data_IF_559392247399
#
_entry.id   IF_559392247399
#
_cell.length_a   1.000
_cell.length_b   1.000
_cell.length_c   1.000
_cell.angle_alpha   90.00
_cell.angle_beta   90.00
_cell.angle_gamma   90.00
#
_symmetry.space_group_name_H-M   'P 1'
#
loop_
_entity.id
_entity.type
_entity.pdbx_description
1 polymer ?
#
# COMPACT_ATOMS: atom_id res chain seq x y z
N UNK A 1 5.74 -28.60 0.67
CA UNK A 1 6.97 -28.28 -0.36
C UNK A 1 6.77 -26.74 0.64
N UNK A 2 8.63 -27.16 0.93
CA UNK A 2 9.36 -26.24 1.65
C UNK A 2 9.63 -25.40 0.45
N UNK A 3 8.91 -24.28 0.29
CA UNK A 3 8.96 -23.29 -0.50
C UNK A 3 10.51 -22.62 -0.45
N UNK A 4 11.49 -22.80 -1.35
CA UNK A 4 12.85 -22.13 -1.01
C UNK A 4 12.83 -20.94 -1.17
N UNK A 5 13.40 -20.52 0.19
CA UNK A 5 13.68 -19.39 0.09
C UNK A 5 14.45 -18.56 -1.70
N UNK A 6 13.64 -17.24 -1.43
CA UNK A 6 13.69 -16.33 -3.13
C UNK A 6 15.59 -15.92 -3.55
N UNK A 7 15.47 -16.47 -4.16
CA UNK A 7 17.09 -16.67 -5.33
C UNK A 7 17.18 -14.64 -5.47
N UNK A 8 17.85 -14.37 -3.71
CA UNK A 8 17.39 -12.53 -3.93
C UNK A 8 18.67 -12.00 -5.22
N UNK A 9 19.72 -13.22 -4.83
CA UNK A 9 20.61 -12.43 -5.98
C UNK A 9 20.55 -12.39 -7.31
N UNK A 10 20.11 -13.36 -7.77
CA UNK A 10 19.08 -13.48 -9.50
C UNK A 10 18.06 -12.33 -9.56
N UNK A 11 17.26 -12.64 -8.94
CA UNK A 11 15.96 -11.78 -8.75
C UNK A 11 16.25 -10.15 -9.12
N UNK A 12 16.99 -9.81 -7.97
CA UNK A 12 17.70 -8.50 -8.07
C UNK A 12 18.61 -8.25 -9.58
N UNK A 13 19.40 -8.93 -9.93
CA UNK A 13 20.34 -8.90 -11.06
C UNK A 13 19.13 -8.54 -12.02
N UNK A 14 18.17 -9.23 -12.22
CA UNK A 14 16.78 -8.99 -13.46
C UNK A 14 16.47 -8.03 -13.08
N UNK A 15 16.02 -7.55 -11.77
CA UNK A 15 15.64 -6.16 -11.60
C UNK A 15 16.06 -4.91 -12.34
N UNK A 16 17.61 -4.68 -11.66
CA UNK A 16 18.42 -3.77 -12.02
C UNK A 16 18.47 -3.52 -13.45
N UNK A 17 18.58 -4.94 -14.27
CA UNK A 17 18.67 -4.57 -15.03
C UNK A 17 17.19 -3.78 -16.39
N UNK A 18 15.99 -4.36 -15.51
CA UNK A 18 14.99 -3.99 -16.28
C UNK A 18 14.46 -2.38 -15.64
N UNK A 19 15.12 -1.96 -14.21
CA UNK A 19 14.80 -0.12 -13.55
C UNK A 19 16.10 0.02 -14.60
N UNK A 20 17.42 0.15 -14.92
CA UNK A 20 18.27 0.43 -16.31
C UNK A 20 17.55 0.92 -17.23
N UNK A 21 17.21 -0.27 -17.88
CA UNK A 21 16.20 -0.37 -19.10
C UNK A 21 15.05 1.07 -19.16
N UNK A 22 14.17 1.20 -17.94
CA UNK A 22 13.09 1.94 -17.94
C UNK A 22 13.26 3.31 -18.23
N UNK A 23 14.76 3.44 -16.87
CA UNK A 23 15.54 5.07 -16.89
C UNK A 23 16.49 5.46 -17.70
N UNK A 24 16.93 4.72 -18.47
CA UNK A 24 17.77 4.82 -19.73
C UNK A 24 16.65 5.03 -20.82
N UNK A 25 15.92 4.43 -21.37
CA UNK A 25 14.44 5.06 -21.91
C UNK A 25 13.86 6.12 -21.88
N UNK A 26 13.53 6.63 -20.36
CA UNK A 26 13.24 7.75 -19.84
C UNK A 26 13.98 9.22 -20.03
N UNK A 27 15.68 8.89 -19.76
CA UNK A 27 16.63 9.73 -20.51
C UNK A 27 16.52 10.31 -22.26
N UNK A 28 16.52 9.20 -22.98
CA UNK A 28 16.34 9.36 -24.09
C UNK A 28 15.32 10.01 -24.60
N UNK A 29 14.04 10.60 -24.02
CA UNK A 29 13.00 11.26 -24.25
C UNK A 29 13.26 12.80 -23.77
N UNK A 30 14.36 13.20 -23.05
CA UNK A 30 14.49 14.22 -22.32
C UNK A 30 15.94 14.81 -22.55
N UNK A 31 16.32 16.20 -22.26
CA UNK A 31 17.51 16.28 -22.66
C UNK A 31 18.66 16.41 -22.05
N UNK A 32 18.02 15.67 -20.70
CA UNK A 32 19.38 15.12 -19.67
C UNK A 32 20.02 13.54 -20.29
N UNK A 33 21.18 13.83 -19.82
CA UNK A 33 21.74 12.60 -20.09
C UNK A 33 22.39 11.32 -18.73
N UNK A 34 22.37 12.24 -17.70
CA UNK A 34 22.66 11.52 -16.41
C UNK A 34 21.16 11.64 -15.36
N UNK A 35 20.88 10.67 -14.41
CA UNK A 35 20.46 11.24 -13.22
C UNK A 35 20.51 10.99 -12.04
N UNK A 36 20.72 11.96 -11.10
CA UNK A 36 20.71 12.36 -9.50
C UNK A 36 19.54 11.80 -9.05
N UNK A 37 19.16 11.15 -7.64
CA UNK A 37 18.35 10.74 -7.35
C UNK A 37 18.58 11.20 -5.78
N UNK A 38 17.78 11.67 -5.18
CA UNK A 38 17.86 11.86 -3.91
C UNK A 38 17.25 11.07 -3.06
N UNK A 39 17.57 10.64 -1.51
CA UNK A 39 16.92 9.53 -0.65
C UNK A 39 16.05 10.37 0.17
N UNK A 40 16.10 11.64 -0.07
CA UNK A 40 15.22 12.68 0.74
C UNK A 40 16.02 12.71 2.08
N UNK A 41 15.93 13.99 2.39
CA UNK A 41 16.04 14.23 4.34
C UNK A 41 15.51 13.94 4.69
N UNK A 42 15.97 13.93 6.47
CA UNK A 42 15.11 14.92 7.70
C UNK A 42 14.27 15.58 7.81
N UNK A 43 13.09 15.95 7.82
CA UNK A 43 12.24 17.53 8.43
C UNK A 43 12.03 17.19 9.50
N UNK A 44 13.07 18.58 10.12
CA UNK A 44 12.40 19.01 11.62
C UNK A 44 11.13 19.59 11.68
N UNK A 45 10.48 19.56 12.45
CA UNK A 45 9.53 19.62 13.19
C UNK A 45 9.57 21.27 13.74
N UNK A 46 8.45 21.97 13.47
CA UNK A 46 8.17 23.67 13.84
C UNK A 46 8.92 24.02 15.09
N UNK A 47 9.71 24.61 15.02
CA UNK A 47 10.39 25.25 16.52
C UNK A 47 10.89 24.19 17.27
N UNK A 48 11.25 23.02 16.72
CA UNK A 48 11.74 21.95 17.67
C UNK A 48 13.62 21.02 17.05
N UNK A 49 14.09 20.22 18.17
CA UNK A 49 15.01 19.27 17.26
C UNK A 49 14.39 18.12 16.88
N UNK A 50 13.35 17.94 16.92
CA UNK A 50 12.66 16.52 16.63
C UNK A 50 12.39 16.69 15.12
N UNK A 51 12.73 15.50 14.66
CA UNK A 51 11.99 14.98 13.09
C UNK A 51 11.23 14.29 13.06
N UNK A 52 10.76 14.64 11.86
CA UNK A 52 9.77 13.58 11.20
C UNK A 52 9.55 12.37 10.94
N UNK A 53 9.48 11.35 11.08
CA UNK A 53 9.64 10.24 10.68
C UNK A 53 9.96 10.07 9.25
N UNK A 54 11.02 9.72 8.67
CA UNK A 54 12.10 9.68 7.51
C UNK A 54 11.04 8.78 6.42
N UNK A 55 10.48 9.47 5.61
CA UNK A 55 10.49 8.63 4.41
C UNK A 55 11.22 8.77 2.79
N UNK A 56 11.90 7.56 2.20
CA UNK A 56 12.85 7.52 1.33
C UNK A 56 12.26 7.60 0.15
N UNK A 57 12.69 8.15 -0.68
CA UNK A 57 12.22 8.91 -1.73
C UNK A 57 11.84 7.32 -2.46
N UNK A 58 10.84 6.80 -3.29
CA UNK A 58 10.45 5.92 -4.20
C UNK A 58 11.29 5.61 -5.40
N UNK A 59 11.72 6.61 -5.85
CA UNK A 59 12.64 6.26 -7.21
C UNK A 59 14.19 5.95 -6.39
N UNK A 60 14.53 6.41 -5.44
CA UNK A 60 15.92 5.82 -4.40
C UNK A 60 15.76 4.19 -4.64
N UNK A 61 14.73 4.24 -3.63
CA UNK A 61 14.44 2.66 -3.20
C UNK A 61 13.91 1.34 -4.57
N UNK A 62 13.46 2.23 -5.30
CA UNK A 62 12.96 1.13 -6.80
C UNK A 62 14.35 0.42 -7.39
N UNK A 63 15.61 1.39 -6.81
CA UNK A 63 17.04 1.32 -7.44
C UNK A 63 17.84 0.02 -6.30
N UNK A 64 17.47 -0.07 -5.03
CA UNK A 64 18.27 -0.39 -4.32
C UNK A 64 17.61 -0.71 -2.73
N UNK A 65 17.57 -1.80 -2.15
CA UNK A 65 17.11 -2.03 -0.95
C UNK A 65 17.50 -1.42 0.66
N UNK A 66 17.72 0.14 0.01
CA UNK A 66 18.23 0.87 1.52
C UNK A 66 17.32 1.51 1.49
N UNK A 67 16.39 1.96 2.86
CA UNK A 67 15.57 2.32 3.52
C UNK A 67 15.72 3.77 4.62
N UNK A 68 16.80 3.77 4.88
CA UNK A 68 16.98 4.58 6.22
C UNK A 68 18.24 4.96 6.26
N UNK A 69 19.20 6.03 4.96
CA UNK A 69 20.15 7.00 4.45
C UNK A 69 19.67 8.13 3.63
N UNK A 70 19.33 9.03 5.07
CA UNK A 70 18.90 10.24 4.29
C UNK A 70 19.99 11.27 3.85
N UNK A 71 20.21 11.95 3.13
CA UNK A 71 21.28 12.84 2.48
C UNK A 71 21.68 12.04 1.61
N UNK A 72 21.62 11.10 1.12
CA UNK A 72 22.34 10.49 0.26
C UNK A 72 21.84 10.03 -1.31
N UNK A 73 22.34 9.91 -2.09
CA UNK A 73 22.18 10.27 -3.45
C UNK A 73 22.38 9.17 -4.44
N UNK A 74 22.03 9.02 -5.48
CA UNK A 74 22.07 7.50 -6.56
C UNK A 74 22.68 8.18 -8.32
N UNK A 75 23.93 8.64 -8.39
CA UNK A 75 24.45 8.89 -9.77
C UNK A 75 24.31 7.77 -10.23
N UNK A 76 23.32 7.75 -11.60
CA UNK A 76 23.33 6.77 -12.76
C UNK A 76 23.60 7.62 -13.94
N UNK A 77 24.58 7.29 -14.72
CA UNK A 77 24.91 7.61 -15.98
C UNK A 77 25.21 6.17 -16.67
N UNK A 78 24.12 6.40 -17.89
CA UNK A 78 23.90 5.32 -18.85
C UNK A 78 25.41 4.65 -19.50
N UNK A 79 25.34 3.02 -19.18
CA UNK A 79 26.43 2.64 -19.65
C UNK A 79 27.32 2.47 -18.44
N UNK A 80 27.76 3.02 -17.31
CA UNK A 80 28.45 3.30 -16.01
C UNK A 80 27.66 1.97 -14.81
N UNK A 81 28.62 1.57 -15.04
CA UNK A 81 28.16 0.59 -13.06
C UNK A 81 27.55 2.14 -12.02
N UNK A 82 26.14 1.92 -11.78
CA UNK A 82 25.73 3.01 -11.12
C UNK A 82 26.44 3.01 -9.84
N UNK A 83 26.37 4.84 -9.26
CA UNK A 83 26.97 4.87 -7.62
C UNK A 83 25.84 5.27 -6.68
N UNK A 84 26.45 4.63 -5.71
CA UNK A 84 25.39 5.15 -4.20
C UNK A 84 26.74 6.00 -3.44
N UNK A 85 26.09 7.79 -3.67
CA UNK A 85 26.55 8.49 -2.77
C UNK A 85 26.34 8.18 -1.58
N UNK A 86 26.92 7.53 -0.43
CA UNK A 86 25.95 7.44 1.06
C UNK A 86 26.86 8.51 1.93
N UNK A 87 25.78 9.37 2.71
CA UNK A 87 26.19 10.38 3.56
C UNK A 87 26.28 10.13 4.93
N UNK A 88 28.02 9.86 5.40
CA UNK A 88 28.48 9.12 6.40
C UNK A 88 28.95 10.74 6.74
N UNK A 89 28.36 12.04 8.02
CA UNK A 89 28.68 12.87 8.45
C UNK A 89 29.89 12.19 9.70
N UNK A 90 30.23 13.03 10.41
CA UNK A 90 30.93 12.69 11.43
C UNK A 90 29.98 13.62 12.32
N UNK A 91 29.10 12.67 13.04
CA UNK A 91 27.87 12.60 13.83
C UNK A 91 28.50 11.79 15.11
N UNK A 92 28.16 12.52 16.01
CA UNK A 92 27.93 11.83 18.11
C UNK A 92 26.77 12.11 18.26
N UNK A 93 26.31 12.50 17.69
CA UNK A 93 24.73 12.59 18.20
C UNK A 93 23.44 11.76 17.40
N UNK A 94 23.60 11.11 16.93
CA UNK A 94 22.91 10.46 15.70
C UNK A 94 24.05 9.16 15.39
N UNK A 95 23.56 8.04 15.03
CA UNK A 95 23.75 7.20 14.04
C UNK A 95 24.17 7.34 13.07
N UNK A 96 25.44 7.33 12.55
CA UNK A 96 25.66 7.53 11.09
C UNK A 96 25.41 6.19 10.14
N UNK A 97 24.52 6.16 9.00
CA UNK A 97 24.54 5.04 8.03
C UNK A 97 25.70 4.09 8.21
N UNK A 98 25.55 2.88 8.26
CA UNK A 98 27.00 1.68 8.12
C UNK A 98 26.84 1.71 6.16
N UNK A 99 28.38 1.26 6.09
CA UNK A 99 28.62 1.03 4.68
C UNK A 99 27.54 -0.57 4.40
N UNK A 100 26.51 -0.52 3.60
CA UNK A 100 25.40 -1.45 3.77
C UNK A 100 26.01 -2.81 3.35
N UNK A 101 26.00 -3.89 3.37
CA UNK A 101 25.83 -5.30 3.36
C UNK A 101 24.71 -6.26 2.47
N UNK A 102 25.16 -6.86 1.78
CA UNK A 102 24.32 -7.75 1.03
C UNK A 102 24.37 -8.20 -0.41
N UNK A 103 23.33 -8.51 -0.74
CA UNK A 103 23.66 -9.50 -2.30
C UNK A 103 23.75 -8.53 -3.32
N UNK A 104 23.26 -7.30 -3.39
CA UNK A 104 23.04 -6.03 -3.74
C UNK A 104 24.26 -5.25 -4.26
N UNK A 105 24.92 -5.45 -3.51
CA UNK A 105 26.04 -4.71 -3.26
C UNK A 105 27.25 -4.77 -4.64
N UNK A 106 27.52 -5.88 -5.27
CA UNK A 106 28.24 -6.10 -6.36
C UNK A 106 27.98 -5.44 -7.40
N UNK A 107 26.78 -4.83 -7.28
CA UNK A 107 25.86 -3.84 -8.79
C UNK A 107 26.38 -2.81 -8.66
N UNK A 108 27.17 -1.93 -7.36
CA UNK A 108 27.27 -0.75 -6.76
C UNK A 108 28.33 -0.07 -6.86
N UNK A 109 28.87 0.57 -7.24
CA UNK A 109 30.13 1.43 -6.33
C UNK A 109 29.57 2.18 -5.49
N UNK A 110 29.59 1.97 -3.95
CA UNK A 110 29.22 2.76 -3.10
C UNK A 110 30.90 3.90 -2.26
N UNK A 111 30.29 4.68 -2.80
CA UNK A 111 31.04 6.16 -2.29
C UNK A 111 30.60 6.82 -0.95
N UNK A 112 31.54 6.76 0.36
CA UNK A 112 30.73 7.59 1.09
C UNK A 112 31.19 8.87 0.82
N UNK A 113 30.45 9.99 1.46
CA UNK A 113 30.23 11.63 1.50
C UNK A 113 30.23 11.87 2.81
N UNK A 114 30.64 12.78 3.68
CA UNK A 114 30.54 13.54 4.50
C UNK A 114 29.67 14.94 4.52
N UNK A 115 29.30 15.38 3.44
CA UNK A 115 28.81 16.79 3.02
C UNK A 115 27.92 16.53 1.38
N UNK A 116 27.08 17.51 1.47
CA UNK A 116 26.41 17.75 -0.03
C UNK A 116 27.71 18.64 -0.89
N UNK A 117 28.64 18.83 -0.02
CA UNK A 117 29.59 19.76 -1.08
C UNK A 117 30.37 18.51 -2.03
N UNK A 118 30.48 17.30 -1.17
CA UNK A 118 30.95 16.24 -1.99
C UNK A 118 30.74 15.20 -2.52
N UNK A 119 29.04 15.79 -2.70
CA UNK A 119 28.02 15.07 -3.26
C UNK A 119 28.15 15.97 -4.59
N UNK A 120 28.03 16.95 -4.79
CA UNK A 120 28.52 18.43 -5.65
C UNK A 120 29.93 17.90 -6.69
N UNK A 121 30.70 17.49 -6.18
CA UNK A 121 31.96 17.27 -6.81
C UNK A 121 32.31 16.06 -7.43
N UNK A 122 31.26 15.06 -7.23
CA UNK A 122 31.05 14.20 -7.76
C UNK A 122 29.96 13.99 -9.20
N UNK A 123 29.41 15.05 -9.67
CA UNK A 123 28.29 15.40 -10.53
C UNK A 123 29.19 15.77 -11.52
N UNK A 124 30.03 16.74 -11.87
CA UNK A 124 30.53 17.05 -12.44
C UNK A 124 30.19 18.47 -13.34
N UNK A 125 29.48 18.14 -14.43
CA UNK A 125 28.76 19.33 -15.49
C UNK A 125 27.81 18.85 -15.35
N UNK A 126 26.17 19.84 -14.04
CA UNK A 126 25.32 19.83 -13.25
C UNK A 126 24.27 19.79 -14.90
N UNK A 127 24.48 20.83 -15.89
CA UNK A 127 23.60 20.58 -17.03
C UNK A 127 23.78 19.43 -17.96
N UNK A 128 24.14 18.39 -17.60
CA UNK A 128 23.78 17.31 -18.18
C UNK A 128 22.86 16.32 -17.17
N UNK A 129 23.01 16.79 -15.76
CA UNK A 129 21.70 15.84 -14.98
C UNK A 129 20.61 16.19 -15.11
N UNK A 130 19.50 15.62 -14.81
CA UNK A 130 18.30 15.54 -14.36
C UNK A 130 17.93 14.90 -12.71
N UNK A 131 17.48 15.87 -12.25
CA UNK A 131 17.19 15.09 -10.48
C UNK A 131 16.12 15.01 -10.44
N UNK A 132 15.91 13.80 -9.46
CA UNK A 132 14.96 13.43 -9.01
C UNK A 132 14.72 13.44 -7.71
N UNK A 133 13.47 13.99 -6.95
CA UNK A 133 13.74 14.24 -5.32
C UNK A 133 12.59 15.52 -5.12
N UNK A 134 12.37 15.11 -3.84
CA UNK A 134 11.77 16.23 -3.26
C UNK A 134 12.57 17.75 -2.78
N UNK A 135 14.07 17.42 -2.51
CA UNK A 135 14.71 18.51 -2.00
C UNK A 135 15.23 19.75 -3.07
N UNK A 136 14.27 20.38 -3.91
CA UNK A 136 14.70 20.84 -5.09
C UNK A 136 15.71 22.03 -4.64
N UNK A 137 16.03 22.62 -3.50
CA UNK A 137 16.93 23.56 -3.03
C UNK A 137 18.35 22.70 -3.97
N UNK A 138 18.44 21.39 -2.93
CA UNK A 138 19.85 20.99 -3.47
C UNK A 138 20.18 20.67 -4.64
N UNK A 139 19.35 20.43 -5.57
CA UNK A 139 19.11 20.99 -7.08
C UNK A 139 19.53 21.52 -7.62
N UNK A 140 19.19 22.68 -7.59
CA UNK A 140 19.50 24.16 -7.38
C UNK A 140 20.85 24.37 -6.95
N UNK A 141 21.14 24.72 -5.61
CA UNK A 141 22.62 24.38 -4.85
C UNK A 141 23.36 23.84 -5.75
N UNK A 142 23.06 22.80 -6.45
CA UNK A 142 24.30 21.89 -7.44
C UNK A 142 24.51 22.47 -8.77
N UNK A 143 23.45 23.19 -9.32
CA UNK A 143 23.21 24.06 -10.40
C UNK A 143 22.86 22.92 -11.39
N UNK A 144 21.59 22.34 -10.99
CA UNK A 144 20.86 21.60 -12.19
C UNK A 144 19.53 22.00 -12.11
N UNK A 145 19.60 22.21 -13.87
CA UNK A 145 17.93 23.27 -14.08
C UNK A 145 17.04 22.01 -14.19
N UNK A 146 17.37 20.59 -14.97
CA UNK A 146 16.35 19.66 -14.73
C UNK A 146 15.48 19.13 -13.12
N UNK A 147 14.27 19.55 -13.08
CA UNK A 147 14.02 18.81 -11.39
C UNK A 147 12.98 18.71 -11.90
N UNK A 148 13.01 17.23 -11.63
CA UNK A 148 11.34 16.41 -11.55
C UNK A 148 10.72 16.42 -12.91
N UNK A 149 10.95 16.64 -14.28
CA UNK A 149 10.67 16.76 -15.36
C UNK A 149 9.83 16.34 -15.76
N UNK A 150 8.32 16.27 -16.06
CA UNK A 150 7.25 15.53 -15.69
C UNK A 150 7.23 14.57 -17.16
N UNK A 151 7.80 14.56 -18.33
CA UNK A 151 7.90 13.59 -19.50
C UNK A 151 8.95 12.32 -18.39
N UNK A 152 10.08 12.49 -18.50
CA UNK A 152 11.08 11.46 -17.22
C UNK A 152 9.73 10.86 -16.36
N UNK A 153 9.18 11.61 -15.05
CA UNK A 153 8.47 11.15 -14.26
C UNK A 153 7.50 10.05 -14.92
N UNK A 154 6.59 10.69 -15.43
CA UNK A 154 5.16 9.84 -16.41
C UNK A 154 5.98 8.44 -16.80
N UNK A 155 6.93 8.84 -17.72
CA UNK A 155 7.53 7.40 -18.22
C UNK A 155 7.50 6.06 -16.95
N UNK A 156 8.18 6.48 -16.14
CA UNK A 156 8.82 5.84 -14.64
C UNK A 156 7.35 5.49 -14.19
N UNK A 157 6.80 6.66 -14.22
CA UNK A 157 5.14 5.73 -13.07
C UNK A 157 4.69 5.01 -13.62
N UNK A 158 4.42 5.15 -15.13
CA UNK A 158 3.34 4.30 -15.52
C UNK A 158 4.26 3.00 -15.52
N UNK A 159 5.69 2.76 -16.00
CA UNK A 159 6.63 1.46 -16.09
C UNK A 159 6.32 0.98 -14.80
N UNK A 160 6.18 1.88 -13.30
CA UNK A 160 6.33 1.60 -12.03
C UNK A 160 4.74 0.46 -11.54
N UNK A 161 3.84 0.61 -12.24
CA UNK A 161 2.35 -0.26 -12.38
C UNK A 161 2.82 -1.53 -12.62
N UNK A 162 3.55 -1.92 -13.38
CA UNK A 162 3.99 -3.48 -13.69
C UNK A 162 5.30 -4.11 -13.09
N UNK A 163 5.07 -4.56 -11.53
CA UNK A 163 6.35 -5.46 -10.82
C UNK A 163 7.02 -5.90 -11.79
N UNK A 164 8.71 -6.76 -11.27
CA UNK A 164 9.40 -6.99 -11.58
C UNK A 164 9.47 -8.33 -10.52
N UNK A 165 9.96 -9.47 -10.96
CA UNK A 165 9.74 -10.71 -9.81
C UNK A 165 10.36 -10.49 -8.48
N UNK A 166 11.59 -9.81 -8.40
CA UNK A 166 11.97 -9.07 -7.56
C UNK A 166 10.98 -8.35 -6.44
N UNK A 167 10.39 -7.40 -7.30
CA UNK A 167 9.26 -6.47 -6.33
C UNK A 167 8.18 -7.25 -6.47
N UNK A 168 7.73 -8.14 -6.74
CA UNK A 168 6.69 -9.11 -6.37
C UNK A 168 7.15 -9.71 -5.09
N UNK A 169 8.22 -10.42 -5.23
CA UNK A 169 8.84 -11.05 -3.72
C UNK A 169 9.02 -10.67 -2.62
N UNK A 170 9.41 -8.95 -2.84
CA UNK A 170 9.78 -8.75 -1.52
C UNK A 170 8.37 -7.65 -1.30
N UNK A 171 7.08 -7.87 -2.09
CA UNK A 171 5.89 -7.57 -1.63
C UNK A 171 5.00 -9.11 -0.83
N UNK A 172 5.37 -10.16 -1.02
CA UNK A 172 5.15 -11.41 -0.64
C UNK A 172 5.89 -11.72 0.78
N UNK A 173 7.18 -11.06 0.63
CA UNK A 173 7.84 -10.98 2.21
C UNK A 173 6.97 -9.87 3.20
N UNK A 174 6.74 -8.83 2.75
CA UNK A 174 6.20 -7.94 3.33
C UNK A 174 5.01 -8.47 4.07
N UNK A 175 4.33 -9.12 2.84
CA UNK A 175 2.85 -9.87 3.25
C UNK A 175 2.85 -10.92 4.14
N UNK A 176 4.14 -11.51 3.99
CA UNK A 176 3.81 -12.79 5.28
C UNK A 176 4.00 -12.04 6.94
N UNK A 177 5.17 -11.15 6.36
CA UNK A 177 5.61 -10.15 7.90
C UNK A 177 4.41 -9.33 8.71
N UNK A 178 3.83 -8.80 7.97
CA UNK A 178 1.97 -8.43 7.89
C UNK A 178 1.12 -9.52 8.67
N UNK A 179 0.88 -11.13 7.89
CA UNK A 179 0.12 -12.20 8.20
C UNK A 179 0.80 -12.28 9.44
N UNK A 180 2.01 -12.81 10.15
CA UNK A 180 2.29 -12.55 11.31
C UNK A 180 1.49 -11.62 12.55
N UNK A 181 1.80 -10.66 12.04
CA UNK A 181 0.95 -9.24 13.03
C UNK A 181 -0.41 -9.91 13.07
N UNK A 182 -0.95 -9.34 12.10
CA UNK A 182 -2.53 -10.20 12.04
C UNK A 182 -2.91 -11.37 12.85
N UNK A 183 -2.31 -12.07 12.83
CA UNK A 183 -2.72 -13.54 13.50
C UNK A 183 -2.44 -13.02 15.57
N UNK A 184 -1.10 -12.60 15.26
CA UNK A 184 -1.12 -12.18 17.20
C UNK A 184 -1.83 -11.08 17.03
N UNK A 185 -2.61 -10.09 16.60
CA UNK A 185 -3.57 -8.69 16.59
C UNK A 185 -4.94 -9.80 16.89
N UNK A 186 -5.44 -10.83 16.10
CA UNK A 186 -6.72 -11.81 16.04
C UNK A 186 -6.46 -12.06 17.41
N UNK A 187 -5.26 -13.18 17.56
CA UNK A 187 -5.32 -13.46 19.10
C UNK A 187 -5.58 -12.53 20.35
N UNK A 188 -5.20 -11.26 20.34
CA UNK A 188 -5.40 -9.80 21.45
C UNK A 188 -6.68 -9.96 21.49
N UNK A 189 -7.65 -9.72 20.20
CA UNK A 189 -9.15 -9.28 20.51
C UNK A 189 -9.46 -10.13 20.97
N UNK A 190 -9.30 -11.52 20.80
CA UNK A 190 -10.09 -12.88 21.15
C UNK A 190 -9.80 -13.11 22.85
N UNK A 191 -8.55 -12.25 23.11
CA UNK A 191 -8.39 -12.35 24.46
C UNK A 191 -8.55 -10.80 25.27
N UNK A 192 -9.51 -10.10 24.55
CA UNK A 192 -10.13 -8.33 25.21
C UNK A 192 -9.04 -7.74 25.09
N UNK A 193 -8.04 -7.60 24.40
CA UNK A 193 -7.42 -6.42 24.26
C UNK A 193 -7.95 -5.54 23.83
N UNK A 194 -7.60 -4.33 23.89
CA UNK A 194 -8.01 -2.79 23.89
C UNK A 194 -7.26 -2.47 22.75
N UNK A 195 -7.77 -1.57 21.70
CA UNK A 195 -7.24 -1.40 20.41
C UNK A 195 -5.55 -0.42 19.86
N UNK A 196 -5.15 -0.22 21.57
CA UNK A 196 -3.60 0.14 21.73
C UNK A 196 -2.53 -1.04 21.45
N UNK A 197 -3.39 -2.07 22.52
CA UNK A 197 -2.69 -3.58 22.87
C UNK A 197 -2.56 -4.37 21.43
N UNK A 198 -3.12 -4.34 20.77
CA UNK A 198 -4.06 -4.49 19.53
C UNK A 198 -2.95 -4.07 18.63
N UNK A 199 -3.00 -3.06 18.35
CA UNK A 199 -1.43 -2.36 17.64
C UNK A 199 -0.01 -2.77 18.11
N UNK A 200 0.06 -2.94 19.40
CA UNK A 200 1.50 -3.35 19.77
C UNK A 200 1.52 -4.91 19.64
N UNK A 201 0.24 -5.51 19.73
CA UNK A 201 0.74 -6.86 19.18
C UNK A 201 0.83 -7.20 17.99
N UNK A 202 0.71 -6.36 17.10
CA UNK A 202 1.01 -6.22 15.78
C UNK A 202 2.26 -5.83 15.43
N UNK A 203 2.57 -4.76 16.00
CA UNK A 203 3.96 -4.74 16.02
C UNK A 203 5.25 -5.40 16.21
N UNK A 204 4.96 -5.81 17.47
CA UNK A 204 5.95 -6.67 17.79
C UNK A 204 5.81 -7.83 17.56
N UNK A 205 4.75 -8.82 16.22
CA UNK A 205 4.72 -10.01 16.04
C UNK A 205 5.30 -9.97 14.73
N UNK A 206 5.23 -8.56 14.45
CA UNK A 206 5.77 -8.18 12.35
C UNK A 206 7.17 -7.57 12.92
N UNK A 207 7.89 -7.54 14.25
CA UNK A 207 9.24 -6.91 14.30
C UNK A 207 9.53 -4.97 13.81
N UNK A 208 8.25 -4.58 13.49
CA UNK A 208 8.29 -3.24 13.24
C UNK A 208 8.50 -2.00 14.16
N UNK A 209 9.09 -0.82 13.91
CA UNK A 209 8.34 -0.12 14.94
C UNK A 209 7.29 0.57 14.06
N UNK A 210 6.61 1.57 14.68
CA UNK A 210 5.07 2.63 14.26
C UNK A 210 5.50 3.18 12.83
N UNK A 211 7.01 4.04 13.00
CA UNK A 211 7.14 4.80 11.80
C UNK A 211 7.99 4.30 10.80
N UNK A 212 8.14 3.22 10.97
CA UNK A 212 8.79 1.77 10.02
C UNK A 212 7.39 1.13 9.08
N UNK A 213 6.11 0.89 9.34
CA UNK A 213 5.03 0.52 8.64
C UNK A 213 4.90 1.84 7.50
N UNK A 214 4.51 1.37 6.18
CA UNK A 214 4.17 1.88 5.43
C UNK A 214 2.65 3.04 5.54
N UNK A 215 2.34 2.94 6.22
CA UNK A 215 0.90 3.45 6.58
C UNK A 215 0.86 3.19 8.40
N UNK A 216 0.16 4.51 8.89
CA UNK A 216 -0.50 4.28 9.67
C UNK A 216 -1.53 3.10 10.08
N UNK A 217 -1.60 2.04 10.91
CA UNK A 217 -2.60 0.84 11.38
C UNK A 217 -3.66 1.45 11.39
N UNK A 218 -4.81 1.12 11.45
CA UNK A 218 -6.17 1.02 11.57
C UNK A 218 -6.19 -0.18 12.52
N UNK A 219 -6.81 -0.12 14.00
CA UNK A 219 -7.37 -0.74 14.55
C UNK A 219 -8.67 -0.40 15.34
N UNK A 220 -9.13 -0.95 14.79
CA UNK A 220 -10.79 -0.54 15.21
C UNK A 220 -11.59 -1.45 16.29
N UNK A 221 -12.41 -1.41 17.52
CA UNK A 221 -13.36 -2.26 17.67
C UNK A 221 -14.91 -1.40 17.68
N UNK A 222 -15.61 -2.77 17.44
CA UNK A 222 -17.15 -1.91 17.53
C UNK A 222 -17.48 -0.72 16.39
N UNK A 223 -18.48 0.29 17.28
CA UNK A 223 -18.25 1.35 16.07
C UNK A 223 -17.39 2.26 15.43
N UNK A 224 -16.40 2.16 15.96
CA UNK A 224 -15.28 1.98 15.02
C UNK A 224 -14.70 1.98 13.94
N UNK A 225 -15.11 0.69 13.59
CA UNK A 225 -14.82 -0.24 12.14
C UNK A 225 -15.73 0.82 11.80
N UNK A 226 -16.69 1.83 11.82
CA UNK A 226 -17.48 2.51 10.39
C UNK A 226 -16.61 3.73 10.06
N UNK A 227 -15.46 4.08 11.00
CA UNK A 227 -14.81 5.25 10.73
C UNK A 227 -13.48 4.79 9.91
N UNK A 228 -13.33 4.73 8.52
CA UNK A 228 -12.46 4.24 7.56
C UNK A 228 -10.72 4.57 7.96
N UNK A 229 -10.65 5.29 8.19
CA UNK A 229 -9.07 5.84 8.73
C UNK A 229 -8.97 6.53 9.94
N UNK A 230 -9.26 5.48 11.26
CA UNK A 230 -9.39 5.53 12.37
C UNK A 230 -7.87 4.91 12.87
N UNK A 231 -7.22 5.78 13.82
CA UNK A 231 -6.17 5.81 14.18
C UNK A 231 -5.35 6.63 15.26
N UNK A 232 -6.90 6.34 16.40
CA UNK A 232 -7.11 6.80 17.74
C UNK A 232 -6.53 5.69 18.56
N UNK A 233 -6.37 4.73 18.64
CA UNK A 233 -6.18 3.65 19.62
C UNK A 233 -6.59 3.80 21.00
N UNK A 234 -8.15 3.59 21.25
CA UNK A 234 -8.12 3.66 22.76
C UNK A 234 -7.69 2.96 23.11
N UNK A 235 -7.50 3.35 24.55
CA UNK A 235 -6.61 2.19 25.85
C UNK A 235 -7.49 1.49 26.39
N UNK A 236 -8.96 1.66 27.01
CA UNK A 236 -9.99 1.42 27.31
C UNK A 236 -10.43 -0.45 27.01
N UNK A 237 -10.45 -1.90 28.08
CA UNK A 237 -10.52 -2.72 27.23
C UNK A 237 -12.36 -3.34 27.52
N UNK A 238 -13.23 -3.41 26.63
CA UNK A 238 -14.02 -3.91 26.52
C UNK A 238 -14.38 -5.14 27.87
N UNK A 239 -15.82 -4.46 28.24
CA UNK A 239 -16.17 -6.40 29.48
C UNK A 239 -17.29 -6.99 29.56
N UNK A 240 -17.91 -7.93 29.60
CA UNK A 240 -18.79 -8.58 29.23
C UNK A 240 -19.03 -9.20 27.60
N UNK A 241 -20.42 -8.63 27.31
CA UNK A 241 -20.62 -8.29 25.97
C UNK A 241 -20.90 -7.48 25.45
N UNK A 242 -19.56 -6.49 25.78
CA UNK A 242 -19.65 -5.03 24.66
C UNK A 242 -18.76 -5.11 23.88
N UNK A 243 -17.58 -6.24 23.94
CA UNK A 243 -16.67 -6.39 22.49
C UNK A 243 -17.64 -7.48 21.94
N UNK A 244 -17.69 -6.45 20.06
CA UNK A 244 -18.90 -7.30 19.35
C UNK A 244 -17.46 -7.67 18.26
N UNK A 245 -16.74 -6.50 17.50
CA UNK A 245 -16.23 -6.88 16.50
C UNK A 245 -14.43 -5.93 16.35
N UNK A 246 -13.64 -6.11 15.41
CA UNK A 246 -12.61 -5.37 15.24
C UNK A 246 -12.68 -5.44 13.99
N UNK A 247 -12.26 -4.12 13.17
CA UNK A 247 -11.30 -4.29 12.29
C UNK A 247 -10.32 -4.21 12.05
N UNK A 248 -8.79 -4.68 11.72
CA UNK A 248 -7.48 -4.05 11.72
C UNK A 248 -6.87 -4.56 10.22
N UNK A 249 -6.21 -2.74 9.78
CA UNK A 249 -6.17 -2.34 8.71
C UNK A 249 -4.39 -2.27 8.64
N UNK A 250 -3.78 -2.99 8.24
CA UNK A 250 -2.32 -2.90 8.88
C UNK A 250 -1.53 -3.34 8.22
N UNK A 251 -0.05 -3.06 7.22
CA UNK A 251 1.10 -3.77 6.66
C UNK A 251 2.07 -3.01 7.19
N UNK A 252 3.26 -3.88 6.64
CA UNK A 252 4.60 -4.33 6.96
C UNK A 252 4.98 -3.91 5.71
N UNK A 253 6.59 -3.20 5.76
CA UNK A 253 7.18 -2.97 4.27
C UNK A 253 8.42 -3.84 4.68
N UNK A 254 9.46 -4.45 3.30
CA UNK A 254 9.79 -5.53 3.41
C UNK A 254 11.05 -4.84 1.75
N UNK A 255 12.09 -4.18 2.12
CA UNK A 255 13.22 -3.62 1.21
C UNK A 255 12.62 -2.59 0.11
N UNK A 256 11.71 -1.35 1.07
CA UNK A 256 10.76 -0.48 0.57
C UNK A 256 9.55 -0.97 -0.04
N UNK A 257 9.52 -1.97 -0.32
CA UNK A 257 7.93 -2.42 -0.59
C UNK A 257 6.65 -2.85 -0.05
N UNK A 258 5.75 -2.02 -0.05
CA UNK A 258 4.78 -1.63 1.05
C UNK A 258 4.01 -3.75 0.75
N UNK A 259 3.23 -3.48 1.99
CA UNK A 259 1.91 -4.59 2.09
C UNK A 259 0.22 -4.11 2.48
N UNK A 260 -0.74 -4.25 1.90
CA UNK A 260 -2.03 -3.47 2.47
C UNK A 260 -2.59 -4.69 3.00
N UNK A 261 -3.32 -4.91 4.04
CA UNK A 261 -4.02 -6.09 4.50
C UNK A 261 -5.09 -5.35 5.72
N UNK A 262 -6.00 -5.43 5.19
CA UNK A 262 -7.08 -5.45 5.99
C UNK A 262 -7.82 -6.99 6.57
N UNK A 263 -8.58 -7.40 8.03
CA UNK A 263 -9.19 -8.23 8.01
C UNK A 263 -10.46 -8.10 9.33
N UNK A 264 -11.48 -8.42 9.49
CA UNK A 264 -12.50 -7.84 9.99
C UNK A 264 -12.79 -9.38 10.82
N UNK A 265 -13.11 -8.85 12.07
CA UNK A 265 -13.80 -10.58 12.63
C UNK A 265 -15.04 -10.16 13.70
N UNK A 266 -15.83 -10.75 14.25
CA UNK A 266 -16.89 -10.88 15.33
C UNK A 266 -16.47 -11.65 16.13
N UNK A 267 -16.58 -11.56 17.60
CA UNK A 267 -16.59 -11.88 18.78
C UNK A 267 -17.37 -12.97 19.22
N UNK A 268 -18.81 -12.70 18.46
CA UNK A 268 -19.34 -14.16 18.65
C UNK A 268 -20.19 -14.39 17.15
N UNK A 269 -20.58 -15.30 16.86
CA UNK A 269 -21.62 -16.01 15.90
C UNK A 269 -22.41 -15.22 16.45
N UNK A 270 -23.00 -14.58 14.95
CA UNK A 270 -24.61 -14.15 14.81
C UNK A 270 -24.52 -13.87 13.41
N UNK A 271 -25.40 -12.36 12.99
CA UNK A 271 -25.23 -12.30 11.64
C UNK A 271 -24.32 -11.49 10.97
N UNK A 272 -23.37 -10.24 12.31
CA UNK A 272 -22.36 -9.73 11.31
C UNK A 272 -21.33 -10.96 11.44
N UNK A 273 -21.33 -11.87 11.52
CA UNK A 273 -20.52 -13.08 11.55
C UNK A 273 -20.77 -13.41 9.98
N UNK A 274 -21.78 -13.89 9.68
CA UNK A 274 -22.07 -13.89 8.50
C UNK A 274 -22.14 -12.84 7.50
N UNK A 275 -22.29 -12.19 7.55
CA UNK A 275 -21.58 -10.87 6.81
C UNK A 275 -20.80 -10.78 6.56
N UNK A 276 -19.49 -10.54 7.31
CA UNK A 276 -18.05 -11.17 7.29
C UNK A 276 -17.59 -12.02 6.71
N UNK A 277 -18.17 -13.54 6.43
CA UNK A 277 -18.30 -14.60 5.68
C UNK A 277 -18.55 -14.40 4.08
N UNK A 278 -19.86 -13.97 4.23
CA UNK A 278 -20.35 -13.50 3.53
C UNK A 278 -19.57 -12.38 2.05
N UNK A 279 -18.96 -11.47 2.79
CA UNK A 279 -18.10 -10.60 1.85
C UNK A 279 -16.39 -11.11 1.68
N UNK A 280 -16.07 -12.07 2.45
CA UNK A 280 -14.84 -12.66 2.30
C UNK A 280 -15.26 -13.93 0.90
N UNK A 281 -16.51 -13.97 0.89
CA UNK A 281 -16.83 -15.54 0.05
C UNK A 281 -17.08 -14.25 -1.46
N UNK A 282 -17.33 -12.86 -1.37
CA UNK A 282 -17.41 -12.17 -2.53
C UNK A 282 -16.46 -11.16 -3.14
N UNK A 283 -15.46 -10.84 -2.03
CA UNK A 283 -14.05 -10.57 -2.59
C UNK A 283 -13.05 -12.01 -2.92
N UNK A 284 -13.18 -13.24 -2.66
CA UNK A 284 -12.93 -13.84 -3.39
C UNK A 284 -13.07 -14.55 -4.39
N UNK A 285 -14.30 -14.18 -4.68
CA UNK A 285 -15.07 -14.89 -6.18
C UNK A 285 -14.82 -13.36 -7.54
N UNK A 286 -14.88 -12.15 -6.61
CA UNK A 286 -14.29 -10.99 -7.59
C UNK A 286 -12.38 -11.30 -7.71
N UNK A 287 -11.80 -11.49 -6.97
CA UNK A 287 -10.37 -11.83 -7.63
C UNK A 287 -10.43 -12.94 -8.19
N UNK A 288 -11.07 -14.22 -8.54
CA UNK A 288 -11.18 -14.92 -9.35
C UNK A 288 -11.47 -14.76 -10.94
N UNK A 289 -12.24 -13.33 -11.21
CA UNK A 289 -12.55 -12.50 -12.53
C UNK A 289 -11.50 -11.83 -12.66
N UNK A 290 -10.30 -11.18 -12.04
CA UNK A 290 -9.29 -10.62 -12.79
C UNK A 290 -8.80 -11.40 -13.63
N UNK A 291 -8.45 -10.91 -14.68
CA UNK A 291 -7.67 -11.29 -15.92
C UNK A 291 -7.15 -9.77 -16.74
N UNK A 292 -6.40 -10.07 -17.28
CA UNK A 292 -5.59 -9.18 -18.58
C UNK A 292 -6.73 -8.76 -19.55
N UNK A 293 -6.68 -6.99 -19.73
CA UNK A 293 -7.61 -6.77 -20.83
C UNK A 293 -9.37 -6.19 -19.71
N UNK A 294 -8.73 -6.82 -18.78
CA UNK A 294 -10.31 -5.97 -18.10
C UNK A 294 -9.82 -4.34 -17.16
N UNK A 295 -11.29 -3.96 -17.48
CA UNK A 295 -10.44 -2.51 -16.78
C UNK A 295 -11.21 -2.38 -15.15
N UNK A 296 -10.45 -1.88 -14.39
CA UNK A 296 -10.28 -2.05 -12.79
C UNK A 296 -12.05 -1.80 -12.60
N UNK A 297 -12.12 -0.32 -13.13
CA UNK A 297 -13.85 -0.19 -12.66
C UNK A 297 -14.59 -0.57 -13.10
N UNK A 298 -14.55 -1.53 -14.41
CA UNK A 298 -15.54 -3.05 -14.05
C UNK A 298 -15.32 -3.86 -13.14
N UNK A 299 -14.84 -4.18 -12.47
CA UNK A 299 -14.48 -5.08 -11.31
C UNK A 299 -15.04 -4.13 -10.09
N UNK A 300 -15.19 -3.10 -9.76
CA UNK A 300 -15.66 -2.31 -8.97
C UNK A 300 -16.78 -2.23 -8.95
N UNK A 301 -17.88 -1.83 -10.23
CA UNK A 301 -19.06 -2.19 -10.74
C UNK A 301 -19.09 -3.62 -10.19
N UNK A 302 -19.09 -4.69 -10.56
CA UNK A 302 -19.18 -6.06 -10.16
C UNK A 302 -19.26 -6.22 -8.50
N UNK A 303 -18.40 -5.64 -8.17
CA UNK A 303 -18.11 -5.52 -6.51
C UNK A 303 -19.18 -5.17 -6.18
N UNK A 304 -19.74 -3.93 -6.25
CA UNK A 304 -21.29 -3.24 -5.93
C UNK A 304 -22.69 -3.88 -6.19
N UNK A 305 -22.39 -5.28 -7.23
CA UNK A 305 -23.50 -6.34 -7.23
C UNK A 305 -23.79 -6.66 -6.74
N UNK A 306 -22.32 -7.51 -5.90
CA UNK A 306 -22.05 -8.39 -5.26
C UNK A 306 -22.71 -8.14 -3.56
N UNK A 307 -22.32 -6.62 -3.19
CA UNK A 307 -22.57 -5.88 -2.27
C UNK A 307 -23.83 -5.84 -1.73
N UNK A 308 -24.60 -5.32 -3.54
CA UNK A 308 -26.21 -5.58 -3.38
C UNK A 308 -26.96 -7.23 -3.01
N UNK A 309 -26.09 -8.04 -3.42
CA UNK A 309 -26.63 -9.61 -3.23
C UNK A 309 -26.85 -9.59 -1.78
N UNK A 310 -25.54 -9.46 -0.96
CA UNK A 310 -24.91 -9.76 0.38
C UNK A 310 -26.43 -8.87 1.25
N UNK A 311 -26.24 -7.22 1.09
CA UNK A 311 -27.60 -6.95 1.14
C UNK A 311 -29.32 -7.58 1.19
N UNK A 312 -29.42 -7.88 0.17
CA UNK A 312 -30.42 -8.45 -0.31
C UNK A 312 -30.89 -9.77 0.61
N UNK A 313 -29.75 -10.96 0.43
CA UNK A 313 -29.87 -12.05 1.30
C UNK A 313 -29.65 -12.00 2.74
N UNK A 314 -29.35 -10.45 3.53
CA UNK A 314 -29.13 -10.50 4.56
C UNK A 314 -30.69 -9.94 5.16
N UNK A 315 -31.46 -9.38 4.80
CA UNK A 315 -32.46 -8.58 4.50
C UNK A 315 -32.33 -7.60 4.96
N UNK A 316 -31.22 -7.04 4.70
CA UNK A 316 -30.96 -5.43 5.27
C UNK A 316 -31.61 -4.68 3.83
N UNK A 317 -32.03 -4.99 2.79
CA UNK A 317 -32.07 -4.27 1.62
C UNK A 317 -33.29 -4.84 0.96
N UNK A 318 -34.85 -4.73 0.81
CA UNK A 318 -35.49 -5.57 0.34
C UNK A 318 -35.63 -4.62 -1.34
N UNK A 319 -34.92 -4.91 -2.49
CA UNK A 319 -34.17 -4.36 -3.63
C UNK A 319 -33.57 -4.88 -4.10
N UNK A 320 -34.11 -5.21 -5.80
CA UNK A 320 -33.24 -6.26 -6.92
C UNK A 320 -31.57 -5.64 -6.50
N UNK A 321 -30.82 -6.15 -6.86
CA UNK A 321 -29.29 -5.98 -6.54
C UNK A 321 -28.61 -4.61 -7.46
N UNK A 322 -29.51 -5.19 -8.78
CA UNK A 322 -29.35 -4.00 -9.97
C UNK A 322 -29.62 -2.76 -9.63
N UNK A 323 -31.38 -2.57 -8.96
CA UNK A 323 -32.09 -1.06 -8.75
C UNK A 323 -30.98 -1.00 -7.73
N UNK A 324 -30.56 -1.53 -6.48
CA UNK A 324 -29.84 -0.80 -5.72
C UNK A 324 -28.87 -0.40 -6.24
N UNK A 325 -27.60 -0.69 -6.95
CA UNK A 325 -26.60 -0.36 -8.25
C UNK A 325 -26.67 1.15 -8.96
N UNK A 326 -28.17 0.67 -9.50
CA UNK A 326 -28.67 1.85 -10.37
C UNK A 326 -29.31 3.40 -9.64
N UNK A 327 -29.46 3.07 -8.19
CA UNK A 327 -30.08 4.36 -7.94
C UNK A 327 -29.08 4.34 -6.36
N UNK A 328 -27.68 3.98 -6.89
CA UNK A 328 -26.55 4.26 -5.48
C UNK A 328 -26.65 4.10 -4.09
N UNK A 329 -27.97 3.28 -3.97
CA UNK A 329 -28.32 2.40 -2.76
C UNK A 329 -26.81 2.09 -1.85
N UNK A 330 -26.58 0.97 -2.65
CA UNK A 330 -24.97 0.41 -2.27
C UNK A 330 -23.75 1.80 -1.65
N UNK A 331 -24.19 2.35 -2.45
CA UNK A 331 -22.97 3.49 -1.64
C UNK A 331 -23.14 4.04 -0.23
N UNK A 332 -24.11 3.76 0.19
CA UNK A 332 -24.03 4.10 1.56
C UNK A 332 -23.25 2.94 2.54
N UNK A 333 -22.88 2.20 1.49
CA UNK A 333 -22.48 0.87 2.40
C UNK A 333 -21.12 0.55 2.09
N UNK A 334 -20.99 0.90 0.86
CA UNK A 334 -19.07 1.24 0.30
C UNK A 334 -19.12 2.23 -0.23
N UNK A 335 -19.07 3.30 0.26
CA UNK A 335 -18.92 4.49 -0.32
C UNK A 335 -17.07 4.49 -0.49
N UNK A 336 -15.99 3.45 -0.82
CA UNK A 336 -14.83 3.50 -1.35
C UNK A 336 -14.09 3.10 -2.48
N UNK A 337 -13.50 3.33 -2.82
CA UNK A 337 -12.79 2.36 -4.45
C UNK A 337 -12.46 0.92 -4.03
N UNK A 338 -12.61 0.02 -4.92
CA UNK A 338 -12.62 -1.19 -4.83
C UNK A 338 -10.70 -1.30 -4.19
N UNK A 339 -10.07 -0.81 -4.30
CA UNK A 339 -8.31 -0.81 -4.74
C UNK A 339 -7.49 0.32 -5.11
N UNK A 340 -6.60 0.12 -4.92
CA UNK A 340 -5.22 1.06 -5.86
C UNK A 340 -4.20 0.12 -5.93
N UNK A 341 -3.27 0.20 -7.05
CA UNK A 341 -2.13 -0.28 -7.43
C UNK A 341 -1.32 -0.30 -5.60
N UNK A 342 -0.39 -0.93 -5.17
CA UNK A 342 0.15 -0.87 -4.81
C UNK A 342 1.75 -1.79 -4.84
N UNK A 343 2.93 -1.11 -4.43
CA UNK A 343 4.20 -1.36 -4.30
C UNK A 343 4.86 -0.45 -3.51
N UNK A 344 5.86 0.39 -4.14
CA UNK A 344 7.00 1.19 -3.39
C UNK A 344 6.56 2.38 -2.57
N UNK A 345 5.44 2.78 -2.67
CA UNK A 345 3.90 3.11 -2.23
C UNK A 345 3.07 2.14 -2.29
N UNK A 346 2.36 2.48 -0.58
CA UNK A 346 0.74 1.93 -0.11
C UNK A 346 -0.33 2.39 -1.58
N UNK A 347 -0.46 3.63 -1.58
CA UNK A 347 -1.15 4.25 -2.94
C UNK A 347 0.09 4.03 -3.82
N UNK A 348 0.62 3.30 -4.82
CA UNK A 348 1.34 3.22 -5.32
C UNK A 348 0.66 4.46 -6.96
N UNK A 349 1.93 4.71 -7.57
CA UNK A 349 1.61 5.66 -8.74
C UNK A 349 0.63 4.63 -9.58
N UNK A 350 0.35 6.16 -11.20
CA UNK A 350 -0.19 6.17 -12.16
C UNK A 350 -2.01 5.04 -11.98
N UNK A 351 -2.20 4.91 -11.08
CA UNK A 351 -3.37 4.28 -11.04
C UNK A 351 -4.31 5.06 -11.85
N UNK A 352 -4.34 6.40 -12.22
CA UNK A 352 -5.51 7.00 -13.48
C UNK A 352 -4.27 6.84 -14.68
N UNK A 353 -2.80 6.66 -14.54
CA UNK A 353 -2.61 7.63 -15.74
C UNK A 353 -2.50 6.48 -17.16
N UNK A 354 -3.11 7.02 -18.18
CA UNK A 354 -3.27 6.69 -19.34
C UNK A 354 -2.33 5.73 -20.47
N UNK A 355 -1.06 6.70 -20.14
CA UNK A 355 0.15 6.25 -21.29
C UNK A 355 1.59 6.40 -20.70
N UNK A 356 2.70 6.67 -21.11
CA UNK A 356 3.79 6.87 -20.82
C UNK A 356 4.42 8.38 -20.70
N UNK A 357 3.32 9.00 -21.50
CA UNK A 357 3.47 10.33 -21.49
C UNK A 357 2.26 11.26 -20.86
N UNK A 358 1.95 10.34 -19.98
CA UNK A 358 1.14 11.10 -18.79
C UNK A 358 -0.15 11.06 -19.37
N UNK A 359 -0.85 11.68 -19.52
CA UNK A 359 -2.56 11.89 -19.08
C UNK A 359 -3.63 11.26 -17.98
N UNK A 360 -4.63 11.72 -17.60
CA UNK A 360 -5.41 11.00 -16.86
C UNK A 360 -6.63 10.33 -17.12
N UNK A 361 -6.96 9.31 -17.18
CA UNK A 361 -8.26 8.24 -17.31
C UNK A 361 -9.19 8.72 -15.54
N UNK A 362 -9.73 9.75 -15.66
CA UNK A 362 -10.27 9.90 -14.35
C UNK A 362 -11.73 8.93 -13.80
N UNK A 363 -11.39 8.44 -12.49
CA UNK A 363 -11.98 7.35 -12.38
C UNK A 363 -14.06 8.26 -12.25
N UNK A 364 -15.14 6.76 -13.08
CA UNK A 364 -16.29 7.28 -13.57
C UNK A 364 -16.42 8.22 -12.57
N UNK A 365 -17.71 8.75 -12.76
CA UNK A 365 -18.99 9.99 -12.11
C UNK A 365 -19.50 8.76 -10.95
N UNK A 366 -19.71 8.27 -11.14
CA UNK A 366 -20.55 7.19 -10.86
C UNK A 366 -19.58 6.08 -9.41
N UNK A 367 -18.22 6.35 -9.31
CA UNK A 367 -17.43 5.93 -8.74
C UNK A 367 -16.14 6.82 -8.36
N UNK A 368 -16.43 7.89 -7.91
CA UNK A 368 -15.23 9.33 -7.46
C UNK A 368 -14.59 8.64 -6.64
N UNK A 369 -14.57 8.11 -5.33
CA UNK A 369 -13.50 7.17 -4.87
C UNK A 369 -12.73 6.26 -5.25
N UNK A 370 -12.64 6.15 -6.30
CA UNK A 370 -11.70 4.87 -7.01
C UNK A 370 -10.38 5.27 -7.48
N UNK A 371 -9.43 4.51 -7.13
CA UNK A 371 -8.34 5.11 -7.39
C UNK A 371 -7.55 4.05 -8.33
N UNK A 372 -8.30 3.38 -9.26
CA UNK A 372 -7.56 3.00 -9.74
C UNK A 372 -8.57 2.91 -11.09
N UNK A 373 -8.13 3.02 -12.15
CA UNK A 373 -9.30 2.95 -13.48
C UNK A 373 -8.50 2.32 -15.09
N UNK A 374 -7.25 2.12 -14.60
CA UNK A 374 -6.45 1.21 -15.49
C UNK A 374 -6.97 0.17 -15.58
N UNK A 375 -6.39 -0.39 -17.28
CA UNK A 375 -6.67 -1.79 -17.51
C UNK A 375 -5.90 -2.45 -16.68
N UNK A 376 -6.24 -3.97 -17.10
CA UNK A 376 -5.00 -4.80 -15.58
C UNK A 376 -4.34 -5.39 -16.87
N UNK A 377 -3.09 -5.69 -16.54
CA UNK A 377 -1.93 -5.92 -17.68
C UNK A 377 -0.87 -6.71 -16.09
N UNK A 378 -0.49 -7.37 -17.18
CA UNK A 378 0.80 -8.33 -16.48
C UNK A 378 1.77 -8.06 -15.66
N UNK A 379 2.30 -8.26 -14.45
CA UNK A 379 3.15 -7.57 -13.22
C UNK A 379 2.25 -7.25 -12.38
N UNK A 380 1.21 -6.22 -12.90
CA UNK A 380 0.62 -5.10 -11.80
C UNK A 380 0.21 -5.94 -10.49
N UNK A 381 0.16 -5.04 -9.50
CA UNK A 381 0.32 -4.94 -8.43
C UNK A 381 -0.90 -4.39 -7.91
N UNK A 382 -1.96 -4.77 -7.39
CA UNK A 382 -2.89 -4.21 -6.06
C UNK A 382 -3.98 -4.49 -5.65
N UNK A 383 -4.16 -3.73 -4.73
CA UNK A 383 -5.33 -4.72 -3.54
C UNK A 383 -6.71 -4.62 -4.12
N UNK A 384 -7.48 -5.63 -3.61
CA UNK A 384 -8.99 -5.60 -3.48
C UNK A 384 -9.47 -5.79 -2.24
N UNK A 385 -10.17 -4.46 -1.61
CA UNK A 385 -10.03 -4.67 -0.46
C UNK A 385 -12.12 -4.42 -0.19
N UNK A 386 -13.00 -4.85 -0.41
CA UNK A 386 -14.53 -4.22 -0.39
C UNK A 386 -14.42 -4.41 0.99
N UNK A 387 -15.51 -3.25 1.67
CA UNK A 387 -16.42 -3.19 2.47
C UNK A 387 -17.77 -3.35 2.40
N UNK A 388 -18.08 -3.77 3.86
CA UNK A 388 -19.65 -2.95 3.87
C UNK A 388 -20.04 -2.45 5.43
N UNK A 389 -20.19 -1.28 5.42
CA UNK A 389 -20.37 -0.09 6.57
C UNK A 389 -21.68 0.11 7.33
N UNK A 390 -22.32 0.26 8.37
CA UNK A 390 -22.58 1.09 8.73
C UNK A 390 -22.71 2.81 9.36
N UNK A 391 -22.31 3.46 8.38
CA UNK A 391 -21.60 4.52 8.94
C UNK A 391 -22.98 5.56 9.41
N UNK A 392 -23.28 6.84 10.18
CA UNK A 392 -24.52 6.91 10.62
C UNK A 392 -24.93 7.89 9.65
N UNK A 393 -23.65 8.74 9.32
CA UNK A 393 -23.42 9.74 8.09
C UNK A 393 -24.14 9.42 7.03
N UNK A 394 -23.82 8.53 6.30
CA UNK A 394 -24.75 8.02 5.13
C UNK A 394 -25.66 7.30 5.47
N UNK A 395 -26.40 6.07 6.00
CA UNK A 395 -27.49 5.90 6.75
C UNK A 395 -28.61 6.71 6.96
N UNK A 396 -27.86 8.08 7.70
CA UNK A 396 -28.92 9.37 8.02
C UNK A 396 -29.51 9.70 6.34
N UNK A 397 -28.57 9.96 5.16
CA UNK A 397 -28.94 10.00 3.81
C UNK A 397 -29.88 9.04 3.23
N UNK A 398 -29.20 7.64 3.35
CA UNK A 398 -30.26 7.14 2.71
C UNK A 398 -31.91 7.13 3.62
N UNK A 399 -32.22 7.27 4.70
CA UNK A 399 -33.11 7.50 5.46
C UNK A 399 -33.63 8.46 5.05
N UNK A 400 -33.40 9.71 4.30
CA UNK A 400 -33.65 10.94 4.10
C UNK A 400 -34.20 10.91 2.42
N UNK A 401 -33.86 9.65 1.81
CA UNK A 401 -34.20 9.40 0.42
C UNK A 401 -35.60 8.69 0.38
N UNK A 402 -35.73 8.58 -1.10
CA UNK A 402 -37.28 7.93 -1.63
C UNK A 402 -37.26 6.39 -1.32
N UNK A 403 -36.02 6.00 -0.81
CA UNK A 403 -35.65 4.13 -0.70
C UNK A 403 -35.73 3.79 0.62
N UNK A 404 -35.88 4.86 1.51
CA UNK A 404 -35.76 4.60 3.12
C UNK A 404 -36.83 3.62 3.89
N UNK A 405 -38.12 3.14 2.75
CA UNK A 405 -38.98 2.08 2.72
C UNK A 405 -38.51 0.83 2.60
N UNK A 406 -37.11 -0.02 1.92
CA UNK A 406 -36.64 -0.91 1.47
C UNK A 406 -35.87 -1.08 2.42
N UNK A 407 -35.51 0.13 3.44
CA UNK A 407 -34.71 -0.71 4.10
C UNK A 407 -35.28 -0.97 5.49
N UNK A 408 -34.55 -2.07 5.68
CA UNK A 408 -34.96 -2.48 7.39
C UNK A 408 -33.87 -1.81 8.53
N UNK A 409 -34.33 -0.78 8.88
CA UNK A 409 -33.84 0.05 9.53
C UNK A 409 -34.00 -0.84 11.11
N UNK A 410 -34.63 -1.78 11.79
CA UNK A 410 -34.73 -2.08 13.25
C UNK A 410 -33.46 -3.01 13.05
N UNK A 411 -32.96 -3.98 11.86
CA UNK A 411 -32.10 -4.53 11.14
C UNK A 411 -31.02 -3.82 11.49
N UNK A 412 -30.79 -2.57 10.70
CA UNK A 412 -29.41 -1.77 10.69
C UNK A 412 -29.33 -1.18 12.08
N UNK A 413 -30.30 -0.88 12.96
CA UNK A 413 -30.11 -0.61 14.15
C UNK A 413 -29.37 -1.32 15.29
N UNK A 414 -29.38 -2.68 14.75
CA UNK A 414 -28.92 -4.10 15.75
C UNK A 414 -27.38 -3.91 15.23
N UNK A 415 -27.18 -3.66 13.85
CA UNK A 415 -25.76 -3.95 13.27
C UNK A 415 -25.07 -2.47 13.48
N UNK A 416 -25.36 -1.39 13.52
CA UNK A 416 -24.43 -0.30 13.71
C UNK A 416 -23.58 -0.28 14.74
N UNK A 417 -23.83 -0.60 15.48
CA UNK A 417 -23.02 -1.00 17.14
C UNK A 417 -21.68 -2.10 16.53
N UNK A 418 -21.17 -2.70 15.41
CA UNK A 418 -20.33 -3.53 14.98
C UNK A 418 -19.57 -2.71 14.00
N UNK A 419 -19.90 -1.48 13.64
CA UNK A 419 -19.43 -0.61 12.92
C UNK A 419 -19.20 -0.94 11.27
N UNK A 420 -18.45 -1.85 10.78
CA UNK A 420 -18.43 -2.05 9.52
C UNK A 420 -17.51 -3.54 9.33
N UNK A 421 -17.18 -3.74 7.98
CA UNK A 421 -16.52 -4.85 7.64
C UNK A 421 -15.34 -4.37 6.62
N UNK A 422 -14.20 -4.64 6.48
CA UNK A 422 -13.22 -4.61 5.26
C UNK A 422 -12.42 -5.54 5.36
N UNK A 423 -12.06 -6.06 3.84
CA UNK A 423 -11.18 -7.54 3.57
C UNK A 423 -10.66 -7.20 2.77
N UNK A 424 -9.28 -6.85 2.59
CA UNK A 424 -8.22 -6.91 1.82
C UNK A 424 -7.50 -7.56 1.31
N UNK A 425 -7.04 -7.73 0.22
CA UNK A 425 -5.78 -9.17 -0.04
C UNK A 425 -4.75 -8.12 -0.99
N UNK A 426 -3.57 -8.78 -1.18
CA UNK A 426 -2.58 -7.97 -2.02
C UNK A 426 -2.47 -8.95 -3.22
N UNK A 427 -2.91 -8.32 -4.65
CA UNK A 427 -3.10 -9.14 -5.84
C UNK A 427 -1.54 -9.15 -6.89
N UNK A 428 -1.27 -10.11 -7.43
CA UNK A 428 -0.29 -9.66 -8.01
C UNK A 428 -0.72 -10.57 -9.57
N UNK A 429 -1.18 -10.08 -10.50
CA UNK A 429 -0.77 -10.29 -11.55
C UNK A 429 -0.15 -11.23 -12.56
N UNK A 430 -0.04 -12.92 -12.62
CA UNK A 430 1.11 -13.66 -12.99
C UNK A 430 0.39 -14.31 -14.14
N UNK A 431 0.93 -14.50 -15.21
CA UNK A 431 0.41 -15.51 -16.78
C UNK A 431 -1.06 -15.12 -16.64
N UNK A 432 -1.15 -13.84 -16.76
CA UNK A 432 -2.73 -13.12 -17.19
C UNK A 432 -3.67 -13.73 -16.14
N UNK A 433 -3.48 -14.40 -14.66
CA UNK A 433 -4.30 -14.65 -13.71
C UNK A 433 -3.76 -13.76 -12.21
N UNK A 434 -5.20 -13.95 -11.57
CA UNK A 434 -4.40 -13.13 -10.51
C UNK A 434 -3.59 -14.51 -8.81
N UNK A 435 -2.84 -14.21 -8.58
CA UNK A 435 -2.03 -14.51 -7.62
C UNK A 435 -2.53 -13.87 -6.48
N UNK A 436 -3.37 -14.47 -5.30
CA UNK A 436 -3.20 -13.36 -3.68
C UNK A 436 -2.13 -13.63 -3.08
N UNK A 437 -1.07 -13.01 -3.18
CA UNK A 437 -0.22 -12.67 -2.16
C UNK A 437 -0.59 -13.06 -0.35
N UNK A 438 -1.68 -12.43 -0.21
CA UNK A 438 -1.86 -12.99 1.30
C UNK A 438 -2.13 -13.39 1.97
N UNK A 439 -3.22 -14.34 1.13
CA UNK A 439 -3.63 -15.64 1.47
C UNK A 439 -2.87 -16.63 1.25
N UNK A 440 -1.57 -16.79 0.78
CA UNK A 440 -0.08 -16.91 0.77
C UNK A 440 0.23 -16.89 2.14
N UNK A 441 0.49 -15.74 2.30
CA UNK A 441 1.03 -15.25 3.30
C UNK A 441 0.13 -15.87 4.45
N UNK A 442 -0.21 -15.90 5.15
CA UNK A 442 -1.13 -16.22 5.94
C UNK A 442 -1.12 -17.87 6.19
N UNK A 443 -1.36 -18.10 5.33
CA UNK A 443 -0.92 -19.99 4.83
C UNK A 443 0.50 -20.44 5.51
N UNK A 444 1.15 -19.47 5.28
CA UNK A 444 2.59 -20.04 5.09
C UNK A 444 2.90 -19.05 6.62
N UNK A 445 2.38 -17.99 7.56
CA UNK A 445 2.66 -17.97 8.98
C UNK A 445 1.98 -18.82 9.62
N UNK A 446 0.84 -19.78 9.70
CA UNK A 446 -0.12 -20.53 10.19
C UNK A 446 0.65 -21.94 10.34
N UNK A 447 1.50 -22.32 9.06
CA UNK A 447 2.03 -23.25 9.20
C UNK A 447 3.52 -23.22 9.91
N UNK A 448 4.58 -22.02 9.97
CA UNK A 448 5.23 -21.57 10.87
C UNK A 448 4.92 -21.65 12.35
N UNK A 449 3.93 -21.24 12.50
CA UNK A 449 3.61 -21.51 13.94
C UNK A 449 2.90 -22.70 14.63
N UNK A 450 2.59 -23.49 14.06
CA UNK A 450 2.39 -24.81 13.96
C UNK A 450 3.53 -25.70 14.41
N UNK A 451 4.72 -25.14 14.24
CA UNK A 451 5.96 -26.29 13.84
C UNK A 451 6.74 -25.47 14.87
N UNK A 452 6.67 -24.32 15.72
CA UNK A 452 7.13 -24.18 16.76
C UNK A 452 5.95 -24.69 18.01
#
# INVERSE_FOLDING_TARGET
MTETSPDWLNLYAEHLLHVRAQYTHALEQSEGHSLLISSGSLKTAFLDDRTYPYMVNPHFKAWLPVTDVPDSFLLIKPGKKPKLLLHQPEDYWHKVAEIPTGYWIEHWDIQPIQSLKDAHNEIGDPRSFIYIGEETKVATEFGIEAINPSSVLNHLHFERASKTQYEIACIEAASLTAARGHLAAQQAFFDRASENEIAHQFLMASGHREQHTPYSSIVALNEHCAVLHYQFYEHTRFEGTDLKSMLIDAGTSYNGYASDITRTYAFKPGIFADLIDAMEREQLAIIKEVTTGINYAELHGRMHLKIADILKTAGIVDMSPEGMVETNVTFNFLPHGLGHLLGLQVHDVAGFQLSHEGGIKPAPDKYPALRLTREITEGQVFTIEPGLYFIPMLLKKLKQSVYHTAVNWPLIEELMPFGGIRIEDNIAVQNGSPVNLTRRAFSAAKAEARSM
#
